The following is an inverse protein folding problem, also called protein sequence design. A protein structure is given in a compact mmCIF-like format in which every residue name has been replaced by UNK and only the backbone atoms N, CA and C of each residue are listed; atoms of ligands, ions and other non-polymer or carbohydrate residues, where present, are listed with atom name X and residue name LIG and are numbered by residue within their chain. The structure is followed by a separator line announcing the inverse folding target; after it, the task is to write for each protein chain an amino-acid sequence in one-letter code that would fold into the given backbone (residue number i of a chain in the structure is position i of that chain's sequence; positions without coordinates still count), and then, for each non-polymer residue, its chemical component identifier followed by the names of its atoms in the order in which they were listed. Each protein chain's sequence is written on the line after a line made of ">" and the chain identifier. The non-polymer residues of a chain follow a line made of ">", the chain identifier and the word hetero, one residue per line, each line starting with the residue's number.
data_IF_765641704723
#
_entry.id   IF_765641704723
#
_cell.length_a   1.000
_cell.length_b   1.000
_cell.length_c   1.000
_cell.angle_alpha   90.00
_cell.angle_beta   90.00
_cell.angle_gamma   90.00
#
_symmetry.space_group_name_H-M   'P 1'
#
loop_
_entity.id
_entity.type
_entity.pdbx_description
1 polymer ?
#
# COMPACT_ATOMS: atom_id res chain seq x y z
N UNK A 1 5.21 16.67 -11.33
CA UNK A 1 5.55 15.26 -11.24
C UNK A 1 5.33 14.40 -11.54
N UNK A 2 5.78 13.38 -12.07
CA UNK A 2 5.20 11.77 -12.87
C UNK A 2 5.56 10.73 -12.38
N UNK A 3 4.78 9.64 -11.99
CA UNK A 3 4.88 7.77 -11.44
C UNK A 3 5.65 7.39 -12.66
N UNK A 4 6.89 6.92 -12.74
CA UNK A 4 6.62 6.15 -13.40
C UNK A 4 6.66 4.92 -13.61
N UNK A 5 6.72 3.92 -12.34
CA UNK A 5 6.25 2.67 -11.77
C UNK A 5 5.98 2.91 -10.17
N UNK A 6 4.96 1.85 -9.97
CA UNK A 6 4.92 0.83 -8.55
C UNK A 6 5.50 0.08 -8.13
N UNK A 7 6.17 -0.11 -7.24
CA UNK A 7 6.76 -1.73 -6.61
C UNK A 7 6.23 -1.69 -5.12
N UNK A 8 6.24 -2.61 -4.95
CA UNK A 8 5.95 -3.05 -3.04
C UNK A 8 6.41 -4.30 -3.14
N UNK A 9 6.04 -5.33 -2.09
CA UNK A 9 6.19 -6.32 -1.37
C UNK A 9 5.03 -6.66 -0.45
N UNK A 10 4.26 -7.45 -0.06
CA UNK A 10 3.82 -8.10 1.36
C UNK A 10 2.55 -6.93 1.69
N UNK A 11 2.57 -6.07 0.59
CA UNK A 11 1.09 -5.25 1.21
C UNK A 11 -0.05 -5.41 1.41
N UNK A 12 -0.70 -5.36 2.32
CA UNK A 12 -2.29 -5.66 2.52
C UNK A 12 -2.52 -6.52 1.94
N UNK A 13 -3.14 -6.52 0.73
CA UNK A 13 -4.36 -7.67 -0.33
C UNK A 13 -2.84 -7.95 -1.25
N UNK A 14 -2.09 -7.13 -1.50
CA UNK A 14 -1.00 -7.68 -2.41
C UNK A 14 0.45 -9.16 -1.90
N UNK A 15 0.33 -9.92 -1.91
CA UNK A 15 1.34 -10.89 -1.58
C UNK A 15 1.79 -10.95 -2.42
N UNK A 16 3.43 -10.92 -2.04
CA UNK A 16 4.66 -10.96 -2.43
C UNK A 16 5.23 -9.40 -2.81
N UNK A 17 6.05 -9.99 -4.01
CA UNK A 17 6.32 -8.95 -4.91
C UNK A 17 5.55 -8.41 -6.02
N UNK A 18 5.70 -7.26 -5.81
CA UNK A 18 4.62 -6.48 -7.31
C UNK A 18 5.09 -5.68 -8.08
N UNK A 19 4.61 -5.55 -9.02
CA UNK A 19 5.30 -3.79 -10.10
C UNK A 19 4.24 -3.77 -10.75
N UNK A 20 4.13 -2.27 -11.61
CA UNK A 20 3.77 -1.81 -12.25
C UNK A 20 4.17 -0.67 -12.73
N UNK A 21 4.61 -0.85 -14.36
CA UNK A 21 4.99 -0.29 -15.40
C UNK A 21 4.65 1.07 -16.09
N UNK A 22 4.41 1.68 -15.72
CA UNK A 22 3.44 3.33 -16.54
C UNK A 22 4.64 3.65 -17.81
N UNK A 23 5.65 3.20 -18.26
CA UNK A 23 6.14 3.36 -19.23
C UNK A 23 6.70 1.97 -20.31
N UNK A 24 5.87 1.20 -19.96
CA UNK A 24 6.04 -0.43 -20.88
C UNK A 24 4.27 -0.12 -21.53
N UNK A 25 4.44 -0.81 -22.67
CA UNK A 25 2.84 -0.49 -23.00
C UNK A 25 2.41 -2.10 -22.44
N UNK A 26 0.90 -1.97 -22.43
CA UNK A 26 -0.15 -1.46 -23.08
C UNK A 26 -0.18 0.14 -22.49
N UNK A 27 0.10 0.66 -21.14
CA UNK A 27 0.01 1.42 -20.20
C UNK A 27 1.10 2.99 -20.77
N UNK A 28 1.61 2.55 -21.04
CA UNK A 28 2.99 3.59 -22.18
C UNK A 28 1.82 4.50 -23.24
N UNK A 29 1.34 3.54 -24.26
CA UNK A 29 0.40 4.14 -25.14
C UNK A 29 -1.33 4.80 -24.60
N UNK A 30 -1.88 4.31 -23.86
CA UNK A 30 -2.95 4.54 -23.35
C UNK A 30 -3.67 5.50 -22.87
N UNK A 31 -2.62 6.56 -22.55
CA UNK A 31 -2.75 7.99 -22.23
C UNK A 31 -4.01 8.54 -20.62
N UNK A 32 -5.14 7.11 -20.89
CA UNK A 32 -5.68 6.80 -19.32
C UNK A 32 -5.92 5.54 -19.70
N UNK A 33 -6.15 5.19 -18.07
CA UNK A 33 -6.55 3.69 -17.73
C UNK A 33 -7.11 3.50 -16.28
N UNK A 34 -7.63 2.24 -16.01
CA UNK A 34 -8.51 2.23 -15.19
C UNK A 34 -7.81 1.04 -14.42
N UNK A 35 -8.20 0.75 -13.09
CA UNK A 35 -7.73 -0.35 -12.36
C UNK A 35 -9.14 -0.62 -11.73
N UNK A 36 -9.29 -2.59 -12.34
CA UNK A 36 -10.74 -2.74 -11.85
C UNK A 36 -10.52 -4.73 -11.61
N UNK A 37 -11.31 -4.58 -10.40
CA UNK A 37 -10.85 -6.31 -10.45
C UNK A 37 -12.25 -6.50 -9.07
N UNK A 38 -12.78 -7.40 -8.18
CA UNK A 38 -13.33 -7.66 -7.44
C UNK A 38 -13.23 -6.92 -6.25
N UNK A 39 -13.76 -7.23 -5.10
CA UNK A 39 -13.37 -6.15 -3.87
C UNK A 39 -12.47 -7.35 -3.26
N UNK A 40 -11.32 -6.53 -2.84
CA UNK A 40 -10.37 -7.50 -1.81
C UNK A 40 -8.91 -7.45 -3.00
N UNK A 41 -9.41 -7.36 -4.43
CA UNK A 41 -8.07 -7.86 -5.15
C UNK A 41 -6.88 -7.11 -5.12
N UNK A 42 -7.04 -5.98 -4.44
CA UNK A 42 -5.68 -5.13 -4.28
C UNK A 42 -5.26 -3.49 -4.91
N UNK A 43 -6.42 -2.97 -5.63
CA UNK A 43 -6.84 -2.06 -6.02
C UNK A 43 -6.46 -0.70 -5.62
N UNK A 44 -7.13 -0.78 -3.95
CA UNK A 44 -6.57 0.41 -3.37
C UNK A 44 -5.26 0.26 -2.61
N UNK A 45 -4.65 -0.64 -2.44
CA UNK A 45 -3.43 -1.74 -2.03
C UNK A 45 -1.99 -0.76 -3.02
N UNK A 46 -2.49 -0.77 -4.23
CA UNK A 46 -1.58 -0.54 -5.07
C UNK A 46 -1.47 0.85 -4.94
N UNK A 47 -2.72 1.65 -4.68
CA UNK A 47 -2.39 2.98 -4.62
C UNK A 47 -1.97 3.77 -2.91
N UNK A 48 -2.21 2.75 -2.00
CA UNK A 48 -2.04 3.05 -0.74
C UNK A 48 -0.21 2.75 -0.79
N UNK A 49 0.32 1.97 -1.95
CA UNK A 49 1.58 1.76 -1.95
C UNK A 49 2.04 3.03 -2.67
N UNK A 50 2.02 3.58 -3.38
CA UNK A 50 2.02 4.88 -4.08
C UNK A 50 1.88 6.18 -2.71
N UNK A 51 1.14 6.10 -1.76
CA UNK A 51 0.57 7.13 -0.58
C UNK A 51 2.46 6.97 -0.09
N UNK A 52 2.28 5.94 0.57
CA UNK A 52 3.01 5.41 1.80
C UNK A 52 4.56 5.66 1.02
N UNK A 53 4.89 5.14 0.03
CA UNK A 53 6.35 5.41 -0.46
C UNK A 53 6.26 6.70 -0.76
N UNK A 54 5.79 7.81 -0.99
CA UNK A 54 6.28 9.37 -0.94
C UNK A 54 5.70 9.91 0.04
N UNK A 55 4.97 9.45 0.60
CA UNK A 55 4.53 10.45 2.41
C UNK A 55 4.78 9.62 3.80
N UNK A 56 4.95 8.54 3.77
CA UNK A 56 5.05 7.47 4.84
C UNK A 56 3.81 6.96 5.45
N UNK A 57 2.62 7.13 4.61
CA UNK A 57 1.31 8.00 5.32
C UNK A 57 0.43 7.13 3.80
N UNK A 58 -0.98 7.01 4.59
CA UNK A 58 -1.69 6.32 3.78
C UNK A 58 -3.58 7.17 4.19
N UNK A 59 -4.22 7.42 2.59
CA UNK A 59 -5.46 7.71 3.36
C UNK A 59 -6.19 6.78 3.84
N UNK A 60 -5.99 5.40 4.07
CA UNK A 60 -6.37 4.26 4.71
C UNK A 60 -6.42 4.42 6.23
N UNK A 61 -4.80 4.45 6.58
CA UNK A 61 -4.42 4.46 8.11
C UNK A 61 -5.03 6.05 8.70
N UNK A 62 -4.95 7.00 7.97
CA UNK A 62 -5.09 8.93 8.48
C UNK A 62 -6.64 8.92 8.82
N UNK A 63 -7.53 8.40 8.07
CA UNK A 63 -8.62 7.79 8.66
C UNK A 63 -9.12 6.52 9.72
N UNK A 64 -7.86 5.83 9.90
CA UNK A 64 -8.79 5.50 11.18
C UNK A 64 -8.48 5.74 12.54
N UNK A 65 -9.93 5.73 12.71
CA UNK A 65 -10.45 6.77 14.08
C UNK A 65 -10.20 5.64 15.37
N UNK A 66 -9.37 6.07 16.52
CA UNK A 66 -9.61 5.20 17.67
C UNK A 66 -7.95 5.74 17.98
N UNK A 67 -7.79 5.81 19.55
CA UNK A 67 -6.42 6.17 20.38
C UNK A 67 -6.31 4.57 21.21
N UNK A 68 -6.40 4.08 20.54
CA UNK A 68 -6.03 1.91 20.76
C UNK A 68 -4.40 2.47 20.62
N UNK A 69 -3.26 2.34 21.46
CA UNK A 69 -2.42 2.07 21.42
C UNK A 69 -2.36 0.79 21.26
N UNK A 70 -1.65 -0.25 20.73
CA UNK A 70 -1.66 -1.84 20.68
C UNK A 70 -0.15 -2.50 21.00
N UNK A 71 -0.21 -3.28 21.77
CA UNK A 71 1.49 -3.74 22.21
C UNK A 71 1.93 -4.06 20.87
N UNK A 72 3.48 -4.32 20.49
CA UNK A 72 4.26 -4.58 19.90
C UNK A 72 5.55 -5.47 20.06
N UNK A 73 6.26 -5.96 19.57
CA UNK A 73 7.42 -6.88 20.67
C UNK A 73 7.97 -6.08 21.11
N UNK A 74 8.43 -6.76 22.19
CA UNK A 74 9.42 -6.08 23.74
C UNK A 74 8.03 -4.95 23.97
N UNK A 75 8.74 -3.90 24.47
CA UNK A 75 8.18 -2.31 24.54
C UNK A 75 7.71 -1.73 23.61
N UNK A 76 7.51 -2.24 22.58
CA UNK A 76 7.24 -0.90 21.50
C UNK A 76 5.84 -1.08 21.03
N UNK A 77 5.19 -0.04 20.76
CA UNK A 77 3.69 0.27 20.59
C UNK A 77 3.65 0.30 18.72
N UNK A 78 2.29 0.28 18.57
CA UNK A 78 1.26 0.48 17.21
C UNK A 78 0.75 1.26 17.33
N UNK A 79 0.12 2.19 16.70
CA UNK A 79 -1.35 2.82 16.69
C UNK A 79 -2.12 3.14 15.40
N UNK A 80 -3.40 3.08 15.24
CA UNK A 80 -3.81 2.86 14.52
C UNK A 80 -3.61 3.37 12.82
N UNK A 81 -2.49 4.35 13.21
CA UNK A 81 -2.03 5.22 11.99
C UNK A 81 -0.80 4.88 11.59
N UNK A 82 0.00 4.02 12.52
CA UNK A 82 1.41 3.78 12.17
C UNK A 82 1.24 2.67 10.64
N UNK A 83 2.32 3.30 9.83
CA UNK A 83 2.54 2.66 8.67
C UNK A 83 2.42 1.45 8.67
N UNK A 84 3.19 0.69 8.87
CA UNK A 84 3.54 -0.88 9.88
C UNK A 84 2.26 -1.85 9.32
N UNK A 85 1.09 -0.83 9.81
CA UNK A 85 -0.50 -1.97 10.03
C UNK A 85 -0.61 -1.63 8.42
N UNK A 86 -0.07 -1.83 7.20
CA UNK A 86 -0.32 -1.46 5.78
C UNK A 86 0.64 -2.73 5.53
N UNK A 87 1.23 -3.43 6.09
CA UNK A 87 1.94 -4.93 6.56
C UNK A 87 0.85 -6.00 5.91
N UNK A 88 0.68 -7.02 4.79
CA UNK A 88 -0.01 -8.32 5.16
C UNK A 88 -0.11 -9.08 6.17
N UNK A 89 -1.31 -9.16 6.39
CA UNK A 89 -1.40 -10.07 7.64
C UNK A 89 -0.40 -11.42 7.67
N UNK A 90 0.68 -11.77 8.82
CA UNK A 90 1.57 -12.88 8.49
C UNK A 90 2.90 -12.34 7.87
N UNK A 91 2.86 -11.29 7.51
CA UNK A 91 4.35 -11.36 6.95
C UNK A 91 5.25 -10.03 8.07
N UNK A 92 6.18 -10.41 7.70
CA UNK A 92 7.74 -10.13 8.72
C UNK A 92 8.35 -8.58 7.57
N UNK A 93 8.07 -9.03 6.43
CA UNK A 93 8.31 -7.53 5.78
C UNK A 93 7.72 -7.11 4.56
N UNK A 94 8.17 -6.06 3.85
CA UNK A 94 7.24 -5.28 2.88
C UNK A 94 8.31 -4.52 2.22
#
# INVERSE_FOLDING_TARGET
>A
MRILAIRGKNLASLAGEFELHFRQPPLSDAGLFAICGPTGSGKSTLLDALCLALYDATPRLTRAAGKSILPDIGEDTITPQDSRNLLRRGAGEG
#
